data_IF_117594523147
#
_entry.id   IF_117594523147
#
_cell.length_a   1.000
_cell.length_b   1.000
_cell.length_c   1.000
_cell.angle_alpha   90.00
_cell.angle_beta   90.00
_cell.angle_gamma   90.00
#
_symmetry.space_group_name_H-M   'P 1'
#
loop_
_entity.id
_entity.type
_entity.pdbx_description
1 polymer ?
#
# COMPACT_ATOMS: atom_id res chain seq x y z
N UNK A 1 -37.02 -38.71 -93.94
CA UNK A 1 -35.24 -38.42 -94.04
C UNK A 1 -34.97 -37.90 -92.98
N UNK A 2 -34.97 -37.50 -91.48
CA UNK A 2 -34.92 -36.48 -91.01
C UNK A 2 -33.52 -36.87 -89.58
N UNK A 3 -32.51 -36.42 -90.05
CA UNK A 3 -31.42 -36.95 -89.11
C UNK A 3 -31.26 -35.96 -87.65
N UNK A 4 -31.95 -36.62 -86.79
CA UNK A 4 -31.96 -36.01 -85.24
C UNK A 4 -30.56 -35.72 -84.35
N UNK A 5 -29.77 -34.60 -84.43
CA UNK A 5 -28.41 -34.48 -83.42
C UNK A 5 -28.98 -34.12 -82.57
N UNK A 6 -28.33 -35.56 -81.28
CA UNK A 6 -27.88 -35.19 -79.73
C UNK A 6 -27.03 -34.31 -79.79
N UNK A 7 -27.25 -33.23 -78.86
CA UNK A 7 -26.63 -32.38 -78.15
C UNK A 7 -26.03 -32.77 -76.54
N UNK A 8 -25.04 -33.00 -76.28
CA UNK A 8 -24.81 -33.20 -74.84
C UNK A 8 -25.02 -32.34 -73.73
N UNK A 9 -25.33 -32.75 -72.97
CA UNK A 9 -25.54 -32.11 -71.51
C UNK A 9 -24.42 -31.46 -70.53
N UNK A 10 -23.79 -30.78 -70.88
CA UNK A 10 -22.54 -31.03 -69.82
C UNK A 10 -23.21 -30.21 -68.50
N UNK A 11 -23.32 -31.21 -67.57
CA UNK A 11 -23.48 -31.13 -66.53
C UNK A 11 -22.40 -30.09 -65.59
N UNK A 12 -22.44 -28.64 -65.06
CA UNK A 12 -21.16 -28.19 -64.21
C UNK A 12 -21.45 -28.61 -63.27
N UNK A 13 -20.48 -29.36 -62.18
CA UNK A 13 -20.58 -29.51 -60.22
C UNK A 13 -20.01 -28.09 -59.81
N UNK A 14 -21.23 -27.41 -59.75
CA UNK A 14 -20.15 -25.82 -58.41
C UNK A 14 -20.17 -26.88 -57.42
N UNK A 15 -18.78 -26.75 -57.46
CA UNK A 15 -18.36 -26.85 -55.92
C UNK A 15 -18.06 -25.70 -55.00
N UNK A 16 -19.35 -25.85 -54.46
CA UNK A 16 -19.45 -24.72 -53.22
C UNK A 16 -18.19 -25.17 -52.16
N UNK A 17 -17.66 -24.17 -51.89
CA UNK A 17 -16.19 -24.16 -51.02
C UNK A 17 -17.28 -23.79 -49.69
N UNK A 18 -17.62 -24.68 -48.39
CA UNK A 18 -18.01 -23.65 -47.21
C UNK A 18 -16.65 -23.33 -46.80
N UNK A 19 -16.42 -22.08 -46.88
CA UNK A 19 -16.00 -21.07 -45.45
C UNK A 19 -16.27 -21.49 -44.44
N UNK A 20 -15.60 -22.41 -43.85
CA UNK A 20 -16.25 -22.26 -42.33
C UNK A 20 -15.25 -20.80 -42.23
N UNK A 21 -16.66 -20.11 -41.50
CA UNK A 21 -16.32 -18.88 -40.41
C UNK A 21 -15.93 -19.41 -39.44
N UNK A 22 -14.66 -19.75 -39.68
CA UNK A 22 -14.01 -19.24 -37.59
C UNK A 22 -14.69 -18.60 -36.72
N UNK A 23 -15.36 -19.10 -35.90
CA UNK A 23 -15.37 -18.38 -34.59
C UNK A 23 -15.38 -17.41 -34.56
N UNK A 24 -15.20 -16.15 -34.18
CA UNK A 24 -14.63 -14.94 -34.05
C UNK A 24 -14.45 -15.59 -31.95
N UNK A 25 -13.35 -15.54 -32.09
CA UNK A 25 -12.67 -15.56 -30.73
C UNK A 25 -13.11 -14.23 -29.88
N UNK A 26 -14.08 -14.51 -29.00
CA UNK A 26 -14.60 -13.42 -28.27
C UNK A 26 -13.27 -13.53 -27.40
N UNK A 27 -12.85 -12.56 -27.63
CA UNK A 27 -11.56 -12.07 -26.45
C UNK A 27 -12.48 -11.47 -25.48
N UNK A 28 -13.30 -11.68 -24.91
CA UNK A 28 -13.56 -10.77 -23.71
C UNK A 28 -12.13 -11.47 -22.92
N UNK A 29 -11.36 -10.74 -22.81
CA UNK A 29 -10.38 -10.42 -21.98
C UNK A 29 -10.71 -9.85 -20.42
N UNK A 30 -11.18 -10.69 -19.84
CA UNK A 30 -11.57 -10.16 -18.71
C UNK A 30 -10.37 -9.55 -18.15
N UNK A 31 -10.59 -8.26 -17.55
CA UNK A 31 -9.79 -7.54 -17.06
C UNK A 31 -9.33 -8.38 -16.14
N UNK A 32 -7.76 -8.21 -15.30
CA UNK A 32 -7.46 -8.72 -14.25
C UNK A 32 -7.77 -8.61 -13.23
N UNK A 33 -8.44 -8.97 -12.23
CA UNK A 33 -8.72 -8.87 -11.25
C UNK A 33 -8.43 -8.89 -10.15
N UNK A 34 -7.92 -8.21 -9.09
CA UNK A 34 -6.44 -7.74 -7.99
C UNK A 34 -7.72 -7.19 -6.80
N UNK A 35 -7.41 -7.73 -5.83
CA UNK A 35 -7.45 -7.30 -4.64
C UNK A 35 -6.48 -6.98 -3.83
N UNK A 36 -6.66 -5.86 -3.25
CA UNK A 36 -5.56 -5.15 -2.21
C UNK A 36 -6.38 -4.69 -0.92
N UNK A 37 -5.37 -5.05 0.33
CA UNK A 37 -6.00 -4.84 1.61
C UNK A 37 -5.47 -3.76 1.75
N UNK A 38 -5.44 -3.13 1.14
CA UNK A 38 -4.82 -1.02 1.74
C UNK A 38 -4.68 -0.58 0.31
N UNK A 39 -4.90 0.77 0.60
CA UNK A 39 -4.94 2.01 -0.76
C UNK A 39 -3.12 2.10 -1.17
N UNK A 40 -2.63 1.87 -0.37
CA UNK A 40 -0.67 1.74 -1.11
C UNK A 40 -0.72 0.24 -2.01
N UNK A 41 -0.98 -0.62 -1.86
CA UNK A 41 -1.07 -1.67 -2.14
C UNK A 41 -2.08 -1.45 -4.08
N UNK A 42 -2.99 -1.08 -3.50
CA UNK A 42 -4.14 -0.94 -4.45
C UNK A 42 -3.47 0.05 -5.47
N UNK A 43 -2.74 1.24 -5.23
CA UNK A 43 -2.52 2.28 -5.88
C UNK A 43 -0.82 1.46 -6.65
N UNK A 44 0.14 1.15 -5.79
CA UNK A 44 0.98 -0.10 -6.54
C UNK A 44 0.21 -0.82 -7.89
N UNK A 45 -0.38 -1.40 -7.68
CA UNK A 45 -1.01 -2.43 -8.48
C UNK A 45 -1.68 -1.28 -9.83
N UNK A 46 -1.97 -0.55 -9.71
CA UNK A 46 -2.64 0.48 -10.49
C UNK A 46 -1.39 1.33 -11.49
N UNK A 47 -0.62 1.24 -11.11
CA UNK A 47 0.60 1.81 -11.56
C UNK A 47 1.77 1.00 -12.24
N UNK A 48 1.40 -0.30 -11.93
CA UNK A 48 1.93 -1.43 -12.75
C UNK A 48 0.85 -2.20 -13.66
N UNK A 49 -0.35 -2.43 -13.68
CA UNK A 49 -1.27 -2.86 -14.37
C UNK A 49 -2.79 -1.96 -14.38
N UNK A 50 -2.70 -0.32 -15.17
CA UNK A 50 -3.79 0.18 -15.43
C UNK A 50 -4.71 -0.04 -15.60
N UNK A 51 -5.27 -1.37 -16.86
CA UNK A 51 -6.55 -2.18 -17.54
C UNK A 51 -6.72 -3.29 -16.29
N UNK A 52 -6.66 -3.11 -15.29
CA UNK A 52 -6.60 -3.99 -13.68
C UNK A 52 -8.00 -3.81 -13.62
N UNK A 53 -8.56 -4.80 -12.98
CA UNK A 53 -10.01 -4.33 -12.33
C UNK A 53 -9.56 -4.71 -10.56
N UNK A 54 -9.22 -3.38 -10.18
CA UNK A 54 -9.10 -3.35 -8.66
C UNK A 54 -9.76 -3.17 -7.60
N UNK A 55 -10.01 -4.04 -6.41
CA UNK A 55 -10.67 -3.64 -5.07
C UNK A 55 -9.69 -3.48 -4.03
N UNK A 56 -10.65 -2.03 -3.29
CA UNK A 56 -9.91 -1.97 -2.37
C UNK A 56 -10.30 -2.72 -0.91
N UNK A 57 -9.71 -3.34 -0.07
CA UNK A 57 -10.38 -3.23 1.12
C UNK A 57 -10.57 -2.33 2.35
N UNK A 58 -9.54 -1.94 2.48
CA UNK A 58 -9.52 -0.71 3.83
C UNK A 58 -8.92 0.65 2.79
N UNK A 59 -10.38 1.44 2.71
CA UNK A 59 -10.51 2.53 2.22
C UNK A 59 -9.97 3.55 2.99
N UNK A 60 -9.66 5.03 2.55
CA UNK A 60 -9.48 6.32 3.54
C UNK A 60 -10.29 6.27 4.95
N UNK A 61 -9.51 6.24 5.68
CA UNK A 61 -9.84 6.47 7.22
C UNK A 61 -10.31 4.99 7.84
N UNK A 62 -9.52 4.25 7.31
CA UNK A 62 -10.17 3.18 7.30
C UNK A 62 -8.78 2.81 8.34
N UNK A 63 -8.86 1.52 9.02
CA UNK A 63 -7.60 0.91 9.72
C UNK A 63 -7.31 -0.25 9.93
N UNK A 64 -6.27 -0.99 8.98
CA UNK A 64 -6.01 -1.70 8.37
C UNK A 64 -5.59 -3.26 9.72
N UNK A 65 -5.35 -2.32 10.47
CA UNK A 65 -4.59 -3.53 11.69
C UNK A 65 -5.88 -4.09 12.36
N UNK A 66 -7.28 -3.38 12.33
CA UNK A 66 -8.26 -3.54 12.87
C UNK A 66 -9.48 -4.49 12.24
N UNK A 67 -9.47 -3.76 10.86
CA UNK A 67 -10.24 -4.34 9.79
C UNK A 67 -10.36 -5.95 10.11
N UNK A 68 -12.06 -5.99 9.76
CA UNK A 68 -12.67 -6.84 9.98
C UNK A 68 -13.81 -7.07 8.68
N UNK A 69 -13.35 -8.22 7.33
CA UNK A 69 -13.88 -8.01 6.22
C UNK A 69 -14.96 -8.64 6.42
N UNK A 70 -15.68 -7.53 5.38
CA UNK A 70 -17.11 -7.83 4.87
C UNK A 70 -17.44 -9.42 4.06
N UNK A 71 -18.70 -9.73 4.35
CA UNK A 71 -18.78 -10.49 3.34
C UNK A 71 -18.82 -10.01 1.60
N UNK A 72 -18.71 -9.01 1.71
CA UNK A 72 -18.51 -8.59 -0.06
C UNK A 72 -16.95 -8.37 -0.09
N UNK A 73 -16.02 -8.04 0.99
CA UNK A 73 -14.18 -8.26 0.99
C UNK A 73 -13.96 -9.56 0.50
N UNK A 74 -15.05 -10.60 1.37
CA UNK A 74 -14.41 -12.01 1.42
C UNK A 74 -14.94 -12.54 0.00
N UNK A 75 -16.13 -12.74 -0.46
CA UNK A 75 -16.55 -13.20 -2.25
C UNK A 75 -15.54 -11.84 -3.06
N UNK A 76 -15.23 -10.81 -2.89
CA UNK A 76 -14.36 -10.14 -3.89
C UNK A 76 -12.82 -10.57 -4.25
N UNK A 77 -12.41 -11.04 -2.62
CA UNK A 77 -10.89 -11.48 -2.45
C UNK A 77 -10.99 -12.89 -3.11
N UNK A 78 -12.06 -13.85 -3.00
CA UNK A 78 -12.17 -15.48 -3.90
C UNK A 78 -12.30 -15.26 -5.34
N UNK A 79 -13.29 -14.00 -5.65
CA UNK A 79 -13.09 -13.96 -7.18
C UNK A 79 -11.82 -13.18 -8.15
N UNK A 80 -10.98 -12.70 -7.24
CA UNK A 80 -9.80 -12.39 -7.48
C UNK A 80 -8.67 -13.73 -8.52
N UNK A 81 -7.82 -12.83 -8.91
CA UNK A 81 -6.77 -13.38 -9.66
C UNK A 81 -5.83 -13.32 -8.77
N UNK A 82 -5.61 -12.17 -8.10
CA UNK A 82 -4.56 -12.16 -7.35
C UNK A 82 -4.94 -11.14 -6.05
N UNK A 83 -5.13 -11.78 -5.12
CA UNK A 83 -4.65 -10.63 -3.84
C UNK A 83 -3.41 -10.83 -3.31
N UNK A 84 -3.63 -8.71 -2.91
CA UNK A 84 -2.10 -8.51 -2.63
C UNK A 84 -2.39 -7.76 -1.11
N UNK A 85 -1.29 -8.39 -0.27
CA UNK A 85 -2.04 -7.79 1.15
C UNK A 85 -0.19 -7.81 1.92
N UNK A 86 -0.08 -7.15 2.65
CA UNK A 86 1.70 -6.17 3.18
C UNK A 86 2.09 -7.57 3.99
N UNK A 87 1.44 -8.30 4.50
CA UNK A 87 2.13 -9.45 5.45
C UNK A 87 2.91 -8.56 6.86
N UNK A 88 3.96 -9.22 7.50
CA UNK A 88 4.35 -8.83 8.25
C UNK A 88 3.70 -8.44 9.75
N UNK A 89 2.37 -9.08 10.12
CA UNK A 89 1.02 -8.87 10.96
C UNK A 89 0.37 -7.58 11.01
N UNK A 90 0.17 -6.81 9.51
CA UNK A 90 -0.34 -6.17 9.24
C UNK A 90 -2.19 -5.97 9.36
N UNK A 91 -2.27 -7.47 8.98
CA UNK A 91 -4.06 -7.78 8.63
C UNK A 91 -3.69 -9.35 9.40
N UNK A 92 -3.63 -8.88 10.76
CA UNK A 92 -3.13 -9.37 11.88
C UNK A 92 -4.50 -10.75 12.40
N UNK A 93 -6.16 -10.06 12.07
CA UNK A 93 -6.98 -10.21 12.07
C UNK A 93 -7.75 -11.26 10.41
N UNK A 94 -6.97 -11.89 9.58
CA UNK A 94 -7.32 -12.67 8.95
C UNK A 94 -6.08 -13.55 8.03
N UNK A 95 -4.79 -13.44 8.51
CA UNK A 95 -3.75 -13.83 8.00
C UNK A 95 -4.15 -15.45 7.39
N UNK A 96 -4.91 -16.11 8.31
CA UNK A 96 -4.78 -17.72 8.49
C UNK A 96 -5.93 -17.98 6.48
N UNK A 97 -6.44 -16.66 6.53
CA UNK A 97 -8.13 -16.30 5.49
C UNK A 97 -6.97 -16.31 3.88
N UNK A 98 -6.37 -15.30 4.61
CA UNK A 98 -4.67 -14.85 3.22
C UNK A 98 -4.04 -15.53 2.83
N UNK A 99 -3.73 -16.47 4.22
CA UNK A 99 -2.32 -17.58 3.61
C UNK A 99 -3.51 -18.73 2.65
N UNK A 100 -4.71 -19.16 3.40
CA UNK A 100 -5.44 -20.46 2.78
C UNK A 100 -5.76 -20.10 1.03
N UNK A 101 -5.42 -18.94 0.37
CA UNK A 101 -5.24 -18.92 -1.21
C UNK A 101 -4.33 -18.96 -1.99
N UNK A 102 -3.04 -19.75 -1.13
CA UNK A 102 -1.87 -19.93 -1.81
C UNK A 102 -1.57 -19.21 -2.58
N UNK A 103 -1.30 -19.70 -4.16
CA UNK A 103 -0.30 -19.00 -5.05
C UNK A 103 -1.58 -18.08 -5.40
N UNK A 104 -2.69 -17.65 -5.10
CA UNK A 104 -3.46 -16.44 -5.91
C UNK A 104 -2.72 -15.55 -4.73
N UNK A 105 -2.33 -15.47 -3.86
CA UNK A 105 -1.86 -13.76 -3.05
C UNK A 105 -0.43 -14.01 -2.81
N UNK A 106 0.08 -12.72 -2.01
CA UNK A 106 1.51 -12.08 -2.10
C UNK A 106 1.46 -11.47 -1.27
N UNK A 107 1.96 -11.58 0.07
CA UNK A 107 2.18 -11.19 0.83
C UNK A 107 3.74 -10.25 0.75
N UNK A 108 3.57 -8.57 0.75
CA UNK A 108 4.72 -8.29 0.01
C UNK A 108 6.14 -8.04 0.69
N UNK A 109 5.18 -7.78 2.23
CA UNK A 109 6.54 -7.76 3.44
C UNK A 109 7.20 -8.91 3.53
N UNK A 110 6.99 -10.21 3.21
CA UNK A 110 7.64 -11.31 3.36
C UNK A 110 8.55 -11.39 2.26
N UNK A 111 8.23 -11.01 1.27
CA UNK A 111 9.13 -10.82 -0.16
C UNK A 111 10.45 -9.53 0.84
N UNK A 112 10.37 -9.38 1.32
CA UNK A 112 11.92 -8.19 1.86
C UNK A 112 12.48 -8.95 2.76
N UNK A 113 14.07 -8.34 2.50
CA UNK A 113 15.19 -9.12 3.61
C UNK A 113 15.30 -8.62 5.20
N UNK A 114 14.43 -9.97 6.04
CA UNK A 114 14.59 -9.36 7.50
C UNK A 114 15.53 -8.36 7.90
N UNK A 115 16.93 -8.20 7.16
CA UNK A 115 17.95 -7.78 7.51
C UNK A 115 17.47 -5.91 7.83
N UNK A 116 16.80 -5.91 6.58
CA UNK A 116 16.16 -4.13 6.06
C UNK A 116 14.88 -4.17 7.22
N UNK A 117 14.39 -5.25 7.97
CA UNK A 117 13.31 -4.72 8.71
C UNK A 117 13.67 -3.94 9.87
N UNK A 118 12.95 -3.67 10.47
CA UNK A 118 12.52 -3.21 11.88
C UNK A 118 11.85 -4.25 12.67
N UNK A 119 12.24 -4.30 13.85
CA UNK A 119 11.63 -5.65 14.66
C UNK A 119 10.94 -4.87 15.56
N UNK A 120 9.96 -5.23 15.68
CA UNK A 120 8.69 -4.67 16.04
C UNK A 120 9.07 -5.37 18.30
N UNK A 121 8.80 -4.84 18.92
CA UNK A 121 9.03 -5.00 20.43
C UNK A 121 8.40 -5.99 20.97
N UNK A 122 7.24 -6.39 20.08
CA UNK A 122 6.66 -7.30 21.07
C UNK A 122 6.73 -8.75 20.34
N UNK A 123 6.55 -9.99 21.00
CA UNK A 123 6.43 -11.34 20.34
C UNK A 123 5.22 -11.34 19.68
N UNK A 124 5.23 -12.85 18.66
CA UNK A 124 4.36 -13.30 18.12
C UNK A 124 3.84 -13.75 18.81
N UNK A 125 2.44 -14.46 18.68
CA UNK A 125 1.85 -15.74 20.15
C UNK A 125 2.53 -17.05 19.77
N UNK A 126 3.58 -17.49 19.02
CA UNK A 126 4.52 -18.28 19.34
C UNK A 126 6.04 -18.07 19.57
N UNK A 127 6.10 -16.51 20.17
CA UNK A 127 7.34 -16.47 20.51
C UNK A 127 8.28 -15.98 19.23
N UNK A 128 7.82 -15.97 18.20
CA UNK A 128 8.49 -15.52 16.83
C UNK A 128 8.47 -13.86 16.89
N UNK A 129 9.95 -13.56 16.36
CA UNK A 129 10.08 -12.41 15.66
C UNK A 129 9.35 -11.68 15.19
N UNK A 130 8.30 -10.22 15.37
CA UNK A 130 7.68 -9.64 14.79
C UNK A 130 8.16 -8.54 14.23
N UNK A 131 7.73 -7.97 13.05
CA UNK A 131 8.58 -6.61 12.38
C UNK A 131 7.62 -5.65 12.38
N UNK A 132 7.86 -4.45 12.45
CA UNK A 132 7.10 -3.18 11.86
C UNK A 132 6.70 -3.62 10.52
N UNK A 133 5.27 -3.29 10.10
CA UNK A 133 4.39 -3.73 8.77
C UNK A 133 4.71 -2.33 8.14
N UNK A 134 4.91 -1.32 8.67
CA UNK A 134 4.44 -0.16 7.78
C UNK A 134 5.84 0.41 6.46
N UNK A 135 5.97 -0.46 5.92
CA UNK A 135 7.67 -0.80 4.72
C UNK A 135 6.85 0.71 4.08
N UNK A 136 5.77 0.98 3.37
CA UNK A 136 5.92 2.58 2.74
C UNK A 136 6.35 3.47 3.28
N UNK A 137 6.47 3.66 4.70
CA UNK A 137 7.36 4.39 4.88
C UNK A 137 8.65 4.77 4.62
N UNK A 138 9.46 3.17 4.02
CA UNK A 138 10.30 3.30 3.29
C UNK A 138 10.49 3.54 1.99
N UNK A 139 10.73 4.25 1.23
CA UNK A 139 10.92 4.12 -0.23
C UNK A 139 11.18 3.70 -0.78
N UNK A 140 13.42 2.43 0.05
CA UNK A 140 14.01 1.37 -0.39
C UNK A 140 12.63 0.31 -0.06
N UNK A 141 12.43 0.20 0.46
CA UNK A 141 10.95 -1.13 0.66
C UNK A 141 10.54 -1.07 0.23
N UNK A 142 9.40 -0.35 0.36
CA UNK A 142 7.93 0.04 -1.02
C UNK A 142 8.98 -0.23 -2.51
N UNK A 143 9.68 0.30 -3.04
CA UNK A 143 10.24 -0.22 -3.84
C UNK A 143 10.75 -2.20 -4.48
N UNK A 144 10.93 -2.10 -3.23
CA UNK A 144 11.00 -3.74 -3.47
C UNK A 144 9.85 -4.28 -3.53
N UNK A 145 8.75 -3.69 -2.33
CA UNK A 145 7.39 -4.23 -2.93
C UNK A 145 6.73 -4.51 -3.77
N UNK A 146 6.95 -3.21 -4.91
CA UNK A 146 6.52 -3.46 -6.31
C UNK A 146 7.19 -3.89 -7.13
N UNK A 147 8.62 -4.35 -6.98
CA UNK A 147 9.21 -5.30 -7.79
C UNK A 147 8.87 -6.68 -7.38
N UNK A 148 7.93 -6.86 -6.50
CA UNK A 148 7.83 -8.35 -6.02
C UNK A 148 5.99 -8.37 -6.22
N UNK A 149 5.44 -7.27 -6.62
CA UNK A 149 4.11 -7.46 -7.05
C UNK A 149 4.31 -6.88 -8.88
N UNK A 150 5.08 -6.62 -9.45
CA UNK A 150 5.64 -6.77 -10.92
C UNK A 150 6.06 -8.14 -11.35
N UNK A 151 7.04 -8.47 -10.64
CA UNK A 151 7.09 -10.51 -10.60
C UNK A 151 6.01 -11.17 -11.19
N UNK A 152 4.94 -10.85 -9.47
CA UNK A 152 3.96 -11.52 -9.49
C UNK A 152 3.12 -11.90 -10.60
N UNK A 153 3.00 -10.11 -10.67
CA UNK A 153 1.70 -10.36 -12.16
C UNK A 153 2.00 -10.58 -13.30
N UNK A 154 3.66 -10.70 -13.47
CA UNK A 154 4.24 -11.07 -14.54
C UNK A 154 4.34 -12.88 -14.57
N UNK A 155 4.04 -13.52 -13.30
CA UNK A 155 3.79 -15.05 -13.22
C UNK A 155 2.31 -15.49 -13.55
N UNK A 156 1.65 -14.69 -13.57
CA UNK A 156 -0.19 -14.86 -13.45
C UNK A 156 -0.42 -14.10 -15.01
N UNK A 157 0.14 -13.32 -15.65
CA UNK A 157 -0.23 -12.85 -17.00
C UNK A 157 1.52 -12.36 -17.87
N UNK A 158 1.77 -14.10 -17.99
CA UNK A 158 3.18 -14.32 -19.26
C UNK A 158 3.21 -13.12 -20.01
N UNK A 159 2.04 -13.38 -20.75
CA UNK A 159 1.75 -12.88 -21.96
C UNK A 159 2.63 -10.93 -21.85
N UNK A 160 2.10 -10.36 -20.67
CA UNK A 160 2.39 -9.11 -20.47
C UNK A 160 3.70 -8.78 -19.78
N UNK A 161 4.07 -9.83 -19.11
CA UNK A 161 5.46 -9.50 -18.28
C UNK A 161 6.40 -8.55 -18.08
N UNK A 162 6.51 -8.25 -19.47
CA UNK A 162 7.73 -7.73 -19.73
C UNK A 162 7.28 -5.93 -19.59
N UNK A 163 5.52 -6.18 -20.03
CA UNK A 163 5.46 -4.57 -19.25
C UNK A 163 4.87 -4.58 -18.29
N UNK A 164 4.60 -5.48 -17.53
CA UNK A 164 4.57 -5.03 -16.10
C UNK A 164 6.17 -4.64 -15.04
N UNK A 165 6.94 -5.44 -15.57
CA UNK A 165 8.68 -4.84 -15.18
C UNK A 165 9.15 -3.69 -15.37
N UNK A 166 8.74 -3.42 -16.81
CA UNK A 166 8.68 -1.85 -17.23
C UNK A 166 7.98 -0.87 -16.33
N UNK A 167 6.95 -1.57 -15.92
CA UNK A 167 5.98 -0.50 -15.11
C UNK A 167 6.13 -0.46 -13.86
N UNK A 168 6.80 -1.78 -13.41
CA UNK A 168 7.65 -2.00 -12.06
C UNK A 168 8.93 -0.36 -11.87
N UNK A 169 10.10 -0.76 -13.29
CA UNK A 169 10.73 0.05 -12.95
C UNK A 169 10.78 1.96 -13.22
N UNK A 170 9.49 2.06 -14.30
CA UNK A 170 9.40 3.61 -14.06
C UNK A 170 8.89 4.21 -12.54
N UNK A 171 7.77 2.99 -11.88
CA UNK A 171 7.34 3.39 -10.63
C UNK A 171 8.26 3.46 -9.51
N UNK A 172 9.40 2.53 -9.72
CA UNK A 172 10.24 2.99 -8.51
C UNK A 172 11.24 3.97 -8.98
N UNK A 173 11.76 4.55 -9.84
CA UNK A 173 12.14 5.72 -10.73
C UNK A 173 11.85 6.95 -10.28
N UNK A 174 10.12 7.11 -9.83
CA UNK A 174 9.61 8.31 -9.23
C UNK A 174 9.62 7.91 -7.67
N UNK A 175 9.01 6.83 -6.95
CA UNK A 175 9.33 6.59 -5.93
C UNK A 175 10.77 7.36 -5.53
N UNK A 176 11.96 6.91 -5.81
CA UNK A 176 13.43 7.30 -5.61
C UNK A 176 13.06 8.67 -5.76
N UNK A 177 12.44 9.08 -6.89
CA UNK A 177 12.47 11.08 -7.03
C UNK A 177 11.63 11.29 -5.87
N UNK A 178 10.96 10.99 -5.74
CA UNK A 178 10.21 11.60 -4.50
C UNK A 178 10.40 11.40 -3.26
N UNK A 179 11.73 10.37 -2.54
CA UNK A 179 12.95 10.48 -1.93
C UNK A 179 13.41 11.39 -1.82
N UNK A 180 14.52 11.63 -2.84
CA UNK A 180 14.86 12.90 -3.63
C UNK A 180 14.78 13.96 -2.76
N UNK A 181 13.64 14.97 -3.27
CA UNK A 181 12.65 15.40 -3.00
C UNK A 181 12.58 15.83 -1.58
N UNK A 182 11.77 14.69 -0.97
CA UNK A 182 12.07 14.62 0.99
C UNK A 182 13.05 15.30 1.65
N UNK A 183 14.17 14.29 1.07
CA UNK A 183 15.54 14.58 1.94
C UNK A 183 16.30 15.95 1.45
N UNK A 184 15.84 16.83 0.29
CA UNK A 184 15.98 18.13 0.08
C UNK A 184 15.35 18.94 1.16
N UNK A 185 13.62 18.70 1.36
CA UNK A 185 12.62 19.68 2.23
C UNK A 185 13.05 19.17 3.44
N UNK A 186 13.29 17.76 4.18
CA UNK A 186 13.73 17.98 5.57
C UNK A 186 15.23 18.19 5.88
N UNK A 187 16.21 18.71 4.90
CA UNK A 187 17.51 18.81 5.20
C UNK A 187 17.95 19.76 6.14
N UNK A 188 16.60 20.82 6.37
CA UNK A 188 16.30 21.73 7.51
C UNK A 188 15.93 21.86 8.75
N UNK A 189 15.04 20.61 8.76
CA UNK A 189 14.15 20.09 9.96
C UNK A 189 14.88 20.01 11.16
N UNK A 190 14.60 20.72 12.26
CA UNK A 190 14.35 20.54 13.61
C UNK A 190 13.86 20.87 14.60
N UNK A 191 14.18 20.63 15.79
CA UNK A 191 14.43 19.13 16.33
C UNK A 191 14.44 17.91 15.16
N UNK A 192 15.38 17.17 15.50
CA UNK A 192 15.17 15.94 13.93
C UNK A 192 14.19 14.86 15.58
N UNK A 193 12.93 15.30 15.79
CA UNK A 193 12.53 14.61 16.52
C UNK A 193 10.95 14.70 15.84
N UNK A 194 10.70 13.80 15.76
CA UNK A 194 8.76 13.29 15.39
C UNK A 194 7.95 12.91 16.13
N UNK A 195 6.97 13.49 16.51
CA UNK A 195 5.94 12.88 17.30
C UNK A 195 4.85 12.66 17.02
N UNK A 196 3.70 11.65 16.82
CA UNK A 196 3.02 11.13 16.11
C UNK A 196 1.55 10.53 16.68
N UNK A 197 0.68 10.94 16.40
CA UNK A 197 -0.55 9.76 16.76
C UNK A 197 -0.31 8.36 17.07
N UNK A 198 -0.08 7.82 15.88
CA UNK A 198 0.77 6.27 15.30
C UNK A 198 1.53 5.81 15.54
N UNK A 199 2.23 4.68 15.82
CA UNK A 199 3.48 4.55 15.57
C UNK A 199 4.13 3.72 14.20
N UNK A 200 4.01 4.01 13.16
CA UNK A 200 3.64 4.02 12.14
C UNK A 200 4.98 4.48 10.94
N UNK A 201 5.94 5.62 11.51
CA UNK A 201 6.59 6.10 10.93
C UNK A 201 8.19 5.85 11.08
N UNK A 202 8.41 4.70 11.68
CA UNK A 202 9.98 4.23 12.02
C UNK A 202 10.67 4.32 10.57
N UNK A 203 10.16 3.54 9.89
CA UNK A 203 11.17 3.62 8.46
C UNK A 203 11.40 4.93 7.61
N UNK A 204 10.24 5.98 7.84
CA UNK A 204 10.63 7.72 7.53
C UNK A 204 11.64 7.78 8.45
N UNK A 205 11.46 7.56 10.04
CA UNK A 205 12.73 7.89 11.08
C UNK A 205 14.22 7.31 10.59
N UNK A 206 13.92 6.05 10.16
CA UNK A 206 15.25 5.43 9.57
C UNK A 206 15.72 5.98 8.09
N UNK A 207 15.05 6.68 7.55
CA UNK A 207 15.18 6.91 6.24
C UNK A 207 16.24 8.85 6.72
N UNK A 208 15.38 9.17 7.24
CA UNK A 208 15.63 10.55 7.35
C UNK A 208 16.24 11.23 8.23
N UNK A 209 16.65 10.27 9.03
CA UNK A 209 17.30 10.90 10.41
C UNK A 209 16.73 11.33 11.84
N UNK A 210 15.05 10.74 12.08
CA UNK A 210 14.32 11.52 12.70
C UNK A 210 13.80 10.17 13.73
N UNK A 211 13.72 10.69 15.40
CA UNK A 211 13.97 9.81 16.28
C UNK A 211 12.43 9.97 16.51
N UNK A 212 11.70 8.88 16.14
CA UNK A 212 10.15 8.48 16.33
C UNK A 212 9.83 8.58 17.46
N UNK A 213 8.87 8.69 18.07
CA UNK A 213 7.31 8.83 19.44
C UNK A 213 6.16 8.88 18.96
N UNK A 214 5.40 7.79 19.47
CA UNK A 214 3.99 8.35 19.08
C UNK A 214 3.05 7.91 20.38
N UNK A 215 1.99 8.61 20.01
CA UNK A 215 0.74 8.19 21.33
C UNK A 215 0.55 6.96 21.26
N UNK A 216 0.25 6.27 20.59
CA UNK A 216 -0.31 4.83 20.34
C UNK A 216 0.98 3.80 20.10
N UNK A 217 0.77 2.29 19.92
CA UNK A 217 1.85 1.78 19.44
C UNK A 217 1.76 1.18 17.93
N UNK A 218 2.96 0.38 17.92
CA UNK A 218 2.51 -0.20 16.57
C UNK A 218 1.38 -0.75 15.64
N UNK A 219 0.35 -1.43 16.44
CA UNK A 219 -0.61 -1.69 16.34
C UNK A 219 -1.86 -0.68 17.21
N UNK A 220 -3.07 -0.44 16.16
CA UNK A 220 -4.04 0.50 16.69
C UNK A 220 -4.84 -0.20 18.04
N UNK A 221 -4.76 -1.79 18.48
CA UNK A 221 -5.48 -2.69 19.21
C UNK A 221 -4.95 -2.28 20.45
N UNK A 222 -4.40 -1.17 21.10
CA UNK A 222 -3.64 -1.24 22.26
C UNK A 222 -3.38 0.76 22.34
N UNK A 223 -3.27 1.24 23.73
CA UNK A 223 -2.99 2.49 23.25
C UNK A 223 -2.25 2.42 24.90
N UNK A 224 -0.89 3.56 25.18
CA UNK A 224 -0.54 4.18 25.66
C UNK A 224 -0.64 4.42 27.25
N UNK A 225 -0.25 3.40 28.01
CA UNK A 225 -0.80 4.56 29.84
C UNK A 225 -0.20 5.62 29.62
N UNK A 226 -1.13 5.75 31.27
CA UNK A 226 -0.73 7.41 31.16
C UNK A 226 0.48 7.65 32.05
N UNK A 227 1.03 6.75 32.26
CA UNK A 227 2.54 6.95 32.73
C UNK A 227 3.59 7.02 31.51
N UNK A 228 3.21 6.27 30.46
CA UNK A 228 4.13 6.40 28.82
C UNK A 228 4.14 7.31 28.48
N UNK A 229 2.66 7.79 28.51
CA UNK A 229 2.07 9.53 27.82
C UNK A 229 3.10 10.73 29.00
N UNK A 230 2.84 10.25 29.87
CA UNK A 230 3.83 11.45 30.89
C UNK A 230 5.46 11.22 30.47
N UNK A 231 5.80 10.35 30.08
CA UNK A 231 7.33 10.16 29.75
C UNK A 231 7.57 10.96 28.45
N UNK A 232 6.27 10.60 27.72
CA UNK A 232 6.89 10.95 26.20
C UNK A 232 6.24 12.46 26.54
N UNK A 233 5.69 13.39 27.06
CA UNK A 233 5.33 14.64 27.54
C UNK A 233 7.02 15.16 28.35
N UNK A 234 7.61 14.61 29.03
CA UNK A 234 8.85 14.92 28.87
C UNK A 234 10.05 14.99 28.28
N UNK A 235 10.11 13.95 27.40
CA UNK A 235 10.73 13.72 25.96
C UNK A 235 10.56 15.05 24.97
N UNK A 236 9.25 15.39 25.18
CA UNK A 236 8.72 16.90 24.13
C UNK A 236 9.36 17.72 24.34
N UNK A 237 9.08 17.72 26.35
CA UNK A 237 9.49 19.44 26.99
C UNK A 237 11.01 19.14 27.00
N UNK A 238 11.96 18.45 27.08
CA UNK A 238 13.37 18.24 26.92
C UNK A 238 13.90 19.01 25.86
N UNK A 239 13.50 17.97 24.98
CA UNK A 239 13.85 18.30 23.49
C UNK A 239 13.35 19.22 22.70
N UNK A 240 12.40 20.27 23.46
CA UNK A 240 11.61 21.03 22.74
C UNK A 240 11.09 20.83 21.66
N UNK A 241 10.57 19.63 21.79
CA UNK A 241 9.63 19.41 20.09
C UNK A 241 8.80 20.37 20.05
N UNK A 242 8.46 21.18 18.66
CA UNK A 242 7.36 22.33 18.55
C UNK A 242 5.56 21.75 18.26
N UNK A 243 5.97 20.56 17.46
CA UNK A 243 4.66 19.92 17.46
C UNK A 243 4.77 18.33 17.37
N UNK A 244 2.89 18.20 17.90
CA UNK A 244 2.42 16.60 18.00
C UNK A 244 2.11 17.21 16.47
N UNK A 245 2.11 15.83 15.57
CA UNK A 245 1.34 15.89 14.37
C UNK A 245 0.77 14.67 14.60
N UNK A 246 -1.09 14.89 14.52
CA UNK A 246 -2.12 13.90 13.77
C UNK A 246 -1.91 13.46 12.67
N UNK A 247 -1.89 12.19 12.71
CA UNK A 247 -2.73 11.51 11.37
C UNK A 247 -3.84 10.56 12.09
N UNK A 248 -3.89 10.27 10.55
CA UNK A 248 -4.88 9.67 9.87
C UNK A 248 -5.79 7.90 11.10
N UNK A 249 -5.05 7.79 11.68
CA UNK A 249 -5.02 6.84 12.64
C UNK A 249 -4.89 7.83 14.37
N UNK A 250 -4.65 8.79 14.29
CA UNK A 250 -4.72 9.16 15.78
C UNK A 250 -5.75 8.88 16.54
N UNK A 251 -5.56 8.66 17.79
CA UNK A 251 -6.44 9.03 18.83
C UNK A 251 -6.44 10.45 19.41
N UNK A 252 -7.50 11.57 18.69
CA UNK A 252 -7.53 12.72 19.47
C UNK A 252 -7.16 12.89 20.77
N UNK A 253 -8.25 12.13 21.61
CA UNK A 253 -8.18 12.42 23.04
C UNK A 253 -6.45 11.95 23.32
N UNK A 254 -5.68 10.84 22.97
CA UNK A 254 -4.28 10.74 23.36
C UNK A 254 -3.56 12.10 22.75
N UNK A 255 -3.43 12.45 21.78
CA UNK A 255 -3.28 13.57 20.96
C UNK A 255 -3.15 15.26 22.09
N UNK A 256 -4.84 15.20 22.63
CA UNK A 256 -5.02 16.41 23.16
C UNK A 256 -4.14 15.83 24.43
N UNK A 257 -4.28 15.04 25.34
CA UNK A 257 -4.17 14.77 27.03
C UNK A 257 -2.64 15.09 26.72
N UNK A 258 -1.73 14.41 25.55
CA UNK A 258 0.08 14.86 25.58
C UNK A 258 0.06 15.99 25.82
N UNK A 259 -0.62 16.79 24.63
CA UNK A 259 -0.19 18.53 24.32
C UNK A 259 -0.81 18.81 25.95
N UNK A 260 -1.77 18.63 26.47
CA UNK A 260 -1.80 19.16 27.87
C UNK A 260 -0.86 18.57 29.42
N UNK A 261 -0.29 17.52 29.10
CA UNK A 261 0.89 17.02 29.75
C UNK A 261 1.67 17.84 29.51
N UNK A 262 2.42 18.13 28.23
CA UNK A 262 3.89 18.99 27.98
C UNK A 262 3.83 20.37 28.09
N UNK A 263 2.47 20.78 27.96
CA UNK A 263 2.18 22.19 28.57
C UNK A 263 2.27 22.43 30.10
N UNK A 264 1.89 21.53 30.89
CA UNK A 264 2.29 21.54 32.16
C UNK A 264 3.65 21.12 33.08
N UNK A 265 4.35 21.06 32.32
CA UNK A 265 5.90 21.12 31.97
C UNK A 265 6.63 22.54 31.26
N UNK A 266 5.56 23.27 31.53
CA UNK A 266 6.14 24.62 30.63
C UNK A 266 6.95 24.92 29.54
N UNK A 267 6.60 23.58 28.88
CA UNK A 267 6.44 23.93 27.02
C UNK A 267 5.43 23.70 26.50
N UNK A 268 5.17 24.90 25.42
CA UNK A 268 4.64 25.40 24.14
C UNK A 268 4.49 24.52 23.47
N UNK A 269 3.95 23.13 22.86
CA UNK A 269 3.40 22.40 22.00
C UNK A 269 2.67 22.51 21.05
N UNK A 270 2.26 22.53 19.94
CA UNK A 270 1.17 22.42 19.07
C UNK A 270 0.86 21.65 18.38
N UNK A 271 -0.35 20.98 18.09
CA UNK A 271 -1.06 20.10 17.68
C UNK A 271 -1.00 20.41 15.89
N UNK A 272 -0.19 19.65 14.79
CA UNK A 272 -0.36 19.86 13.23
C UNK A 272 -1.74 20.28 12.80
N UNK A 273 -1.94 21.41 12.11
CA UNK A 273 -3.17 21.31 11.30
C UNK A 273 -3.72 20.57 10.04
N UNK A 274 -2.21 19.95 9.72
CA UNK A 274 -2.55 18.98 8.20
C UNK A 274 -2.46 17.75 8.85
N UNK A 275 -2.87 16.66 8.76
CA UNK A 275 -2.71 15.32 9.01
C UNK A 275 -1.59 14.68 7.96
N UNK A 276 -0.82 13.69 8.80
CA UNK A 276 0.06 12.75 8.14
C UNK A 276 -0.91 11.73 7.76
N UNK A 277 -0.67 11.26 6.42
CA UNK A 277 -1.26 9.74 6.22
C UNK A 277 -0.08 8.54 6.49
N UNK A 278 -0.71 7.75 7.76
CA UNK A 278 -0.35 6.91 8.37
C UNK A 278 -0.39 5.38 7.69
N UNK A 279 -1.56 4.85 7.88
CA UNK A 279 -2.17 3.49 7.35
C UNK A 279 -2.76 3.47 6.05
N UNK A 280 -3.19 4.43 5.69
CA UNK A 280 -4.15 4.71 4.32
C UNK A 280 -3.55 6.00 3.74
N UNK A 281 -4.53 5.78 2.64
CA UNK A 281 -4.16 7.44 1.44
C UNK A 281 -5.20 8.27 2.12
N UNK A 282 -5.11 9.22 1.08
CA UNK A 282 -6.00 10.45 1.30
C UNK A 282 -7.44 9.91 0.42
N UNK A 283 -8.73 10.76 0.83
CA UNK A 283 -9.69 10.95 -0.22
C UNK A 283 -9.71 11.18 -1.54
N UNK A 284 -8.28 12.46 -1.41
CA UNK A 284 -8.56 13.15 -2.90
C UNK A 284 -6.84 13.05 -3.29
N UNK A 285 -6.99 13.86 -4.62
CA UNK A 285 -5.90 14.18 -5.11
C UNK A 285 -5.11 15.25 -4.34
N UNK A 286 -4.01 15.33 -4.38
CA UNK A 286 -2.63 14.06 -4.74
C UNK A 286 -2.47 13.12 -3.91
N UNK A 287 -3.31 13.34 -2.52
CA UNK A 287 -3.25 11.92 -0.95
C UNK A 287 -3.89 11.00 -1.60
N UNK A 288 -4.63 10.51 -2.15
CA UNK A 288 -5.25 9.49 -2.71
C UNK A 288 -4.13 8.53 -3.53
N UNK A 289 -3.02 8.54 -3.76
CA UNK A 289 -1.72 8.24 -4.25
C UNK A 289 -0.49 7.79 -3.33
N UNK A 290 0.58 7.09 -3.54
CA UNK A 290 1.33 6.83 -2.58
C UNK A 290 2.51 7.90 -2.61
N UNK A 291 2.77 8.51 -3.68
CA UNK A 291 3.50 9.23 -4.23
C UNK A 291 3.09 10.66 -3.51
N UNK A 292 1.96 10.98 -3.51
CA UNK A 292 1.19 12.04 -3.19
C UNK A 292 0.98 12.18 -1.78
N UNK A 293 0.78 11.32 -0.89
CA UNK A 293 0.78 11.05 0.56
C UNK A 293 2.09 11.07 0.99
N UNK A 294 3.01 10.16 0.54
CA UNK A 294 4.56 10.28 0.89
C UNK A 294 4.77 11.69 0.83
N UNK A 295 4.57 12.28 -0.70
CA UNK A 295 5.49 13.85 -0.42
C UNK A 295 4.17 14.92 0.19
N UNK A 296 3.29 14.68 0.97
CA UNK A 296 2.59 15.26 1.53
C UNK A 296 3.59 15.30 2.89
N UNK A 297 3.30 13.75 3.38
CA UNK A 297 4.05 13.68 4.89
C UNK A 297 5.35 14.41 5.24
N UNK A 298 6.37 14.21 4.22
CA UNK A 298 7.82 14.50 4.59
C UNK A 298 7.26 16.49 4.16
N UNK A 299 6.71 17.26 3.26
CA UNK A 299 6.06 18.54 3.24
C UNK A 299 6.14 18.90 4.54
N UNK A 300 4.90 18.21 5.12
CA UNK A 300 4.15 18.86 6.25
C UNK A 300 5.06 18.86 7.20
N UNK A 301 6.10 17.78 7.60
CA UNK A 301 7.17 17.80 8.67
C UNK A 301 8.09 18.45 8.47
N UNK A 302 8.87 18.80 7.33
CA UNK A 302 9.86 19.71 6.68
C UNK A 302 9.28 21.02 6.61
N UNK A 303 7.67 21.56 6.93
CA UNK A 303 6.52 23.17 7.00
C UNK A 303 7.10 23.31 8.65
N UNK A 304 6.18 22.66 9.53
CA UNK A 304 6.57 22.89 10.69
C UNK A 304 7.84 22.66 11.77
N UNK A 305 8.93 21.83 11.24
CA UNK A 305 10.25 21.42 11.72
C UNK A 305 11.22 22.96 11.72
N UNK A 306 10.79 23.47 10.68
CA UNK A 306 12.14 24.63 9.64
C UNK A 306 11.93 25.86 10.31
#
# INVERSE_FOLDING_TARGET
>A
MQKTTALPLAILLAATTLTACSNGENNHTDNLKIFATTGYLADAAANLAPEADITTMVGPGGDPHTYQPTTHDIEAMKDADLVLWNGLHLEAQMVDQLESLGEKQLAVGDQLDEQDLLPWPEQGKGGEQLYDPHIWNSPKLWSQAVESIGDKLGDIDSEHAADYSTAADNYESQIAAAQDKAEKELATAKPRVLITGHDAFNYFGKTFDFDIHATDFVTTEATKSATEISELADTIADKKVPVIFKDNQANPQAVTSLQQAVESRGWKVTVSDEELFADTLGPDAPTDTYLGAFEHNAHTVAKALS
#
